data_IF_723180265316
#
_entry.id   IF_723180265316
#
_cell.length_a   1.000
_cell.length_b   1.000
_cell.length_c   1.000
_cell.angle_alpha   90.00
_cell.angle_beta   90.00
_cell.angle_gamma   90.00
#
_symmetry.space_group_name_H-M   'P 1'
#
loop_
_entity.id
_entity.type
_entity.pdbx_description
1 polymer ?
#
# COMPACT_ATOMS: atom_id res chain seq x y z
N UNK A 1 -9.43 21.28 17.60
CA UNK A 1 -8.55 23.07 16.99
C UNK A 1 -7.76 21.92 15.61
N UNK A 2 -8.50 22.03 14.76
CA UNK A 2 -8.03 21.42 13.26
C UNK A 2 -6.56 21.10 12.74
N UNK A 3 -6.18 20.73 13.05
CA UNK A 3 -4.84 20.34 12.30
C UNK A 3 -4.58 19.81 10.67
N UNK A 4 -5.12 20.94 9.87
CA UNK A 4 -4.88 20.67 8.07
C UNK A 4 -3.40 19.87 7.98
N UNK A 5 -3.11 18.82 8.40
CA UNK A 5 -1.71 18.36 7.68
C UNK A 5 -1.36 18.38 6.60
N UNK A 6 -1.10 19.62 6.14
CA UNK A 6 -0.83 19.83 4.54
C UNK A 6 0.62 19.13 4.63
N UNK A 7 0.54 17.82 3.75
CA UNK A 7 1.86 17.24 3.29
C UNK A 7 3.00 18.73 2.85
N UNK A 8 4.45 17.82 3.74
CA UNK A 8 5.55 19.13 3.41
C UNK A 8 5.60 18.62 2.01
N UNK A 9 5.52 17.83 1.28
CA UNK A 9 5.86 17.19 -0.06
C UNK A 9 5.11 17.66 -1.52
N UNK A 10 5.83 19.17 -1.70
CA UNK A 10 5.52 19.22 -3.18
C UNK A 10 4.93 18.31 -3.81
N UNK A 11 3.24 18.12 -4.38
CA UNK A 11 2.59 16.84 -4.76
C UNK A 11 3.15 17.47 -6.48
N UNK A 12 3.41 18.94 -6.87
CA UNK A 12 3.31 19.02 -8.09
C UNK A 12 4.48 18.58 -8.78
N UNK A 13 5.37 18.43 -8.04
CA UNK A 13 6.64 17.77 -8.43
C UNK A 13 6.46 16.45 -9.42
N UNK A 14 5.26 15.70 -8.92
CA UNK A 14 4.95 14.11 -9.58
C UNK A 14 4.18 14.05 -10.61
N UNK A 15 4.12 15.33 -10.83
CA UNK A 15 2.49 15.76 -12.28
C UNK A 15 3.53 15.30 -13.05
N UNK A 16 3.31 14.65 -14.72
CA UNK A 16 3.77 13.34 -15.27
C UNK A 16 2.96 13.28 -16.54
N UNK A 17 3.05 13.83 -17.59
CA UNK A 17 2.21 13.49 -18.83
C UNK A 17 2.66 12.54 -19.99
N UNK A 18 2.23 11.48 -19.73
CA UNK A 18 2.60 10.58 -20.85
C UNK A 18 1.88 10.24 -21.86
N UNK A 19 1.97 10.53 -23.28
CA UNK A 19 1.30 10.25 -24.17
C UNK A 19 1.16 9.06 -24.90
N UNK A 20 0.02 8.10 -24.48
CA UNK A 20 -0.47 6.66 -24.94
C UNK A 20 -1.22 6.99 -26.18
N UNK A 21 -1.20 5.47 -27.16
CA UNK A 21 -2.47 5.08 -28.09
C UNK A 21 -3.41 4.57 -27.51
N UNK A 22 -5.01 4.76 -27.66
CA UNK A 22 -5.81 4.65 -27.25
C UNK A 22 -6.73 4.41 -28.56
N UNK A 23 -7.53 3.37 -28.17
CA UNK A 23 -8.61 2.55 -29.69
C UNK A 23 -10.12 3.17 -29.09
N UNK A 24 -10.60 4.21 -30.01
CA UNK A 24 -12.41 4.72 -29.38
C UNK A 24 -12.95 3.42 -30.10
N UNK A 25 -13.88 2.90 -28.88
CA UNK A 25 -14.64 1.70 -29.16
C UNK A 25 -15.96 2.29 -29.11
N UNK A 26 -17.24 1.50 -29.31
CA UNK A 26 -18.82 1.92 -28.77
C UNK A 26 -18.69 1.64 -27.21
N UNK A 27 -19.51 1.75 -26.54
CA UNK A 27 -19.62 1.54 -24.97
C UNK A 27 -20.42 0.43 -25.33
N UNK A 28 -20.66 -0.27 -25.84
CA UNK A 28 -21.65 -1.32 -25.98
C UNK A 28 -21.15 -3.01 -26.57
N UNK A 29 -19.43 -2.39 -26.82
CA UNK A 29 -19.02 -2.92 -27.70
C UNK A 29 -17.18 -3.33 -26.56
N UNK A 30 -17.23 -2.35 -25.77
CA UNK A 30 -15.78 -1.94 -25.01
C UNK A 30 -15.48 -3.65 -24.62
N UNK A 31 -16.33 -4.34 -23.79
CA UNK A 31 -16.63 -5.32 -23.18
C UNK A 31 -15.49 -6.84 -23.90
N UNK A 32 -16.12 -6.67 -25.32
CA UNK A 32 -15.63 -7.60 -26.54
C UNK A 32 -14.36 -7.23 -26.96
N UNK A 33 -14.27 -5.55 -26.76
CA UNK A 33 -12.95 -5.59 -27.64
C UNK A 33 -11.66 -5.78 -26.21
N UNK A 34 -12.51 -5.13 -25.00
CA UNK A 34 -11.12 -5.68 -24.24
C UNK A 34 -10.42 -7.26 -24.01
N UNK A 35 -11.92 -8.25 -24.00
CA UNK A 35 -11.01 -9.73 -24.29
C UNK A 35 -10.23 -9.97 -25.56
N UNK A 36 -10.77 -9.15 -26.78
CA UNK A 36 -9.99 -9.64 -28.08
C UNK A 36 -8.42 -8.88 -27.66
N UNK A 37 -8.29 -7.65 -27.12
CA UNK A 37 -7.33 -6.83 -27.03
C UNK A 37 -6.47 -7.65 -25.34
N UNK A 38 -6.73 -8.53 -24.86
CA UNK A 38 -6.22 -8.47 -23.60
C UNK A 38 -4.48 -9.08 -23.97
N UNK A 39 -3.75 -8.20 -23.11
CA UNK A 39 -2.24 -8.46 -23.15
C UNK A 39 -1.22 -6.92 -23.77
N UNK A 40 -2.32 -6.19 -24.90
CA UNK A 40 -2.14 -5.67 -25.26
C UNK A 40 -2.53 -4.11 -24.83
N UNK A 41 -3.52 -3.88 -24.21
CA UNK A 41 -4.17 -3.00 -23.11
C UNK A 41 -3.43 -2.38 -21.64
N UNK A 42 -3.38 -1.22 -21.47
CA UNK A 42 -3.20 -0.75 -20.54
C UNK A 42 -2.77 -1.59 -19.11
N UNK A 43 -1.70 -2.02 -18.80
CA UNK A 43 -1.66 -2.64 -17.11
C UNK A 43 -0.64 -2.45 -16.44
N UNK A 44 -1.34 -1.11 -15.66
CA UNK A 44 -0.58 -0.58 -14.92
C UNK A 44 -1.32 -0.41 -13.41
N UNK A 45 -1.13 -0.38 -12.34
CA UNK A 45 -1.52 -0.87 -11.13
C UNK A 45 -2.25 0.77 -10.32
N UNK A 46 -3.79 0.96 -10.16
CA UNK A 46 -3.99 2.12 -9.88
C UNK A 46 -4.48 3.32 -10.88
N UNK A 47 -4.08 2.19 -11.97
CA UNK A 47 -4.57 3.03 -13.46
C UNK A 47 -5.89 2.42 -14.20
N UNK A 48 -6.84 2.96 -14.50
CA UNK A 48 -7.76 2.54 -15.17
C UNK A 48 -7.99 1.82 -17.10
N UNK A 49 -7.60 1.29 -17.50
CA UNK A 49 -7.59 1.08 -19.16
C UNK A 49 -8.29 1.49 -20.05
N UNK A 50 -9.71 1.58 -19.52
CA UNK A 50 -10.74 2.42 -19.85
C UNK A 50 -10.99 3.60 -19.45
N UNK A 51 -11.40 4.41 -20.01
CA UNK A 51 -11.82 6.18 -19.98
C UNK A 51 -13.05 6.60 -20.52
N UNK A 52 -13.71 7.37 -20.51
CA UNK A 52 -14.84 8.40 -21.08
C UNK A 52 -13.67 9.10 -22.03
N UNK A 53 -14.42 9.22 -23.65
CA UNK A 53 -13.73 9.80 -24.41
C UNK A 53 -14.36 11.34 -24.62
N UNK A 54 -13.22 12.50 -23.54
CA UNK A 54 -13.72 13.74 -23.68
C UNK A 54 -13.53 14.13 -24.64
N UNK A 55 -12.54 13.74 -25.64
CA UNK A 55 -12.12 14.09 -27.08
C UNK A 55 -13.08 14.14 -28.20
N UNK A 56 -14.00 13.07 -28.46
CA UNK A 56 -14.81 12.70 -29.35
C UNK A 56 -16.16 13.52 -29.35
N UNK A 57 -16.61 13.79 -29.97
CA UNK A 57 -18.19 14.40 -30.66
C UNK A 57 -19.41 13.68 -29.88
N UNK A 58 -18.75 12.09 -29.79
CA UNK A 58 -19.85 11.48 -29.59
C UNK A 58 -20.12 10.82 -27.80
N UNK A 59 -20.87 11.58 -26.60
CA UNK A 59 -21.09 10.73 -25.48
C UNK A 59 -21.15 9.64 -25.17
N UNK A 60 -21.36 8.60 -26.09
CA UNK A 60 -21.65 6.69 -26.08
C UNK A 60 -20.48 6.45 -26.29
N UNK A 61 -19.33 7.02 -26.50
CA UNK A 61 -17.98 6.47 -26.96
C UNK A 61 -16.72 6.14 -25.72
N UNK A 62 -15.68 5.05 -25.69
CA UNK A 62 -14.80 4.82 -24.69
C UNK A 62 -13.98 4.72 -25.00
N UNK A 63 -12.51 5.04 -24.38
CA UNK A 63 -11.02 4.78 -25.18
C UNK A 63 -10.47 3.78 -24.33
N UNK A 64 -10.14 2.78 -25.16
CA UNK A 64 -9.06 1.36 -24.27
C UNK A 64 -7.84 1.87 -24.39
N UNK A 65 -7.29 2.16 -23.95
CA UNK A 65 -5.88 2.58 -23.32
C UNK A 65 -5.10 1.37 -23.65
N UNK A 66 -4.00 1.64 -24.49
CA UNK A 66 -2.90 0.52 -24.91
C UNK A 66 -1.34 0.92 -24.35
N UNK A 67 -0.82 -0.16 -23.80
CA UNK A 67 0.51 -0.62 -23.43
C UNK A 67 1.34 0.77 -24.23
N UNK A 68 1.85 1.15 -23.34
CA UNK A 68 3.38 2.37 -23.89
C UNK A 68 4.22 1.13 -24.50
N UNK A 69 4.66 1.72 -25.83
CA UNK A 69 4.92 0.94 -26.97
C UNK A 69 6.60 1.90 -26.72
N UNK A 70 7.82 0.93 -27.11
CA UNK A 70 9.33 1.52 -26.54
C UNK A 70 9.66 2.91 -28.00
N UNK A 71 9.21 2.78 -28.52
CA UNK A 71 9.11 4.32 -29.63
C UNK A 71 8.13 5.24 -29.30
N UNK A 72 7.43 4.90 -28.44
CA UNK A 72 6.78 6.51 -27.97
C UNK A 72 5.15 6.62 -28.68
N UNK A 73 4.02 7.70 -28.75
CA UNK A 73 2.87 7.80 -29.61
C UNK A 73 3.02 7.11 -30.55
N UNK A 74 3.90 7.53 -31.43
CA UNK A 74 4.15 7.10 -32.61
C UNK A 74 4.78 5.45 -33.29
N UNK A 75 4.68 4.99 -32.42
CA UNK A 75 5.13 4.11 -32.81
C UNK A 75 3.91 2.92 -33.66
N UNK A 76 4.28 1.84 -34.56
CA UNK A 76 3.38 1.56 -35.49
C UNK A 76 2.56 0.33 -34.22
N UNK A 77 1.34 0.28 -34.65
CA UNK A 77 0.24 -0.61 -33.88
C UNK A 77 0.64 -1.86 -33.48
N UNK A 78 0.63 -2.66 -32.68
CA UNK A 78 0.70 -4.34 -33.13
C UNK A 78 0.04 -4.82 -33.92
N UNK A 79 -0.10 -6.20 -34.66
CA UNK A 79 -0.30 -6.34 -35.41
C UNK A 79 -2.01 -6.79 -35.49
N UNK A 80 -1.82 -7.80 -34.78
CA UNK A 80 -3.29 -7.77 -33.71
C UNK A 80 -4.30 -6.76 -33.49
N UNK A 81 -3.55 -5.34 -32.65
CA UNK A 81 -4.66 -4.23 -32.79
C UNK A 81 -4.41 -3.60 -34.40
N UNK A 82 -3.90 -3.40 -35.36
CA UNK A 82 -4.40 -2.64 -36.66
C UNK A 82 -5.41 -3.95 -37.33
N UNK A 83 -4.92 -5.39 -37.36
CA UNK A 83 -5.77 -6.02 -38.07
C UNK A 83 -7.41 -5.75 -37.10
N UNK A 84 -7.62 -6.01 -35.83
CA UNK A 84 -8.70 -5.15 -35.43
C UNK A 84 -9.57 -3.96 -35.96
N UNK A 85 -8.34 -2.95 -35.42
CA UNK A 85 -8.81 -1.49 -36.50
C UNK A 85 -9.56 -1.56 -37.57
N UNK A 86 -8.55 -2.37 -38.32
CA UNK A 86 -9.28 -2.21 -40.05
C UNK A 86 -10.58 -2.78 -40.28
N UNK A 87 -10.83 -4.55 -39.63
CA UNK A 87 -11.31 -5.07 -39.63
C UNK A 87 -13.13 -4.39 -39.26
N UNK A 88 -13.20 -3.42 -37.58
CA UNK A 88 -14.11 -3.39 -37.62
C UNK A 88 -14.17 -1.81 -37.34
N UNK A 89 -13.64 -0.97 -38.13
CA UNK A 89 -13.23 0.55 -38.75
C UNK A 89 -12.60 1.08 -37.06
N UNK A 90 -12.14 0.55 -36.30
CA UNK A 90 -11.46 1.29 -35.07
C UNK A 90 -11.10 2.74 -35.35
N UNK A 91 -10.95 4.03 -34.53
CA UNK A 91 -10.27 4.89 -34.67
C UNK A 91 -9.33 4.85 -33.75
N UNK A 92 -8.25 5.13 -34.02
CA UNK A 92 -6.90 5.31 -33.06
C UNK A 92 -6.77 6.88 -32.67
N UNK A 93 -6.35 7.00 -31.49
CA UNK A 93 -6.23 8.27 -30.97
C UNK A 93 -5.04 8.43 -29.90
N UNK A 94 -4.26 9.47 -29.64
CA UNK A 94 -3.16 10.29 -28.52
C UNK A 94 -4.13 10.26 -27.57
N UNK A 95 -3.92 9.92 -26.44
CA UNK A 95 -4.58 9.91 -25.10
C UNK A 95 -3.14 10.41 -23.67
N UNK A 96 -3.16 11.40 -23.34
CA UNK A 96 -2.86 12.08 -22.37
C UNK A 96 -2.71 11.43 -20.90
N UNK A 97 -2.35 10.25 -20.35
CA UNK A 97 -2.27 10.34 -19.34
C UNK A 97 -1.51 10.73 -18.51
N UNK A 98 -2.66 11.32 -17.71
CA UNK A 98 -2.12 12.52 -16.33
C UNK A 98 -1.48 11.16 -15.59
N UNK A 99 -0.25 11.19 -14.78
CA UNK A 99 0.30 10.60 -13.72
C UNK A 99 0.54 11.88 -12.38
N UNK A 100 0.21 11.34 -11.48
CA UNK A 100 -0.04 12.02 -10.03
C UNK A 100 0.81 11.89 -9.03
N UNK A 101 0.96 12.36 -7.69
CA UNK A 101 1.82 11.80 -6.75
C UNK A 101 0.99 10.71 -6.53
N UNK A 102 -0.64 10.37 -6.62
CA UNK A 102 -1.03 8.77 -5.97
C UNK A 102 -0.87 7.90 -6.63
N UNK A 103 -0.10 8.19 -7.87
CA UNK A 103 -0.08 7.32 -8.94
C UNK A 103 1.36 6.31 -8.42
N UNK A 104 2.07 7.15 -7.83
CA UNK A 104 3.55 6.67 -7.32
C UNK A 104 3.60 5.84 -5.92
N UNK A 105 4.24 5.05 -6.23
CA UNK A 105 4.51 4.36 -4.59
C UNK A 105 5.47 4.93 -3.53
N UNK A 106 5.59 4.95 -2.33
CA UNK A 106 6.07 5.55 -1.28
C UNK A 106 7.73 5.13 -1.55
N UNK A 107 8.14 4.47 -2.01
CA UNK A 107 9.24 4.28 -2.43
C UNK A 107 10.03 4.81 -3.91
N UNK A 108 9.02 4.75 -4.59
CA UNK A 108 9.47 5.70 -5.74
C UNK A 108 9.37 7.44 -5.48
N UNK A 109 8.75 7.86 -4.72
CA UNK A 109 8.45 9.22 -4.02
C UNK A 109 9.70 9.05 -2.95
N UNK A 110 9.76 8.64 -2.93
CA UNK A 110 11.16 8.87 -1.60
C UNK A 110 12.55 8.92 -2.58
N UNK A 111 12.29 8.05 -3.59
CA UNK A 111 13.92 8.12 -4.47
C UNK A 111 13.85 9.13 -4.83
N UNK A 112 12.95 9.73 -5.78
CA UNK A 112 13.03 11.05 -6.25
C UNK A 112 13.44 12.12 -5.20
N UNK A 113 12.79 12.20 -3.92
CA UNK A 113 12.81 13.01 -2.90
C UNK A 113 14.40 13.17 -2.30
N UNK A 114 14.95 11.93 -1.96
CA UNK A 114 16.06 11.64 -1.42
C UNK A 114 17.20 11.51 -2.24
N UNK A 115 18.45 11.96 -1.51
CA UNK A 115 19.64 12.41 -2.41
C UNK A 115 20.38 11.03 -3.17
N UNK A 116 20.93 11.50 -4.35
CA UNK A 116 20.84 9.66 -5.19
C UNK A 116 21.79 8.62 -4.68
N UNK A 117 21.13 7.69 -4.74
CA UNK A 117 22.30 6.19 -4.24
C UNK A 117 21.97 5.75 -2.50
N UNK A 118 20.83 6.79 -1.97
CA UNK A 118 19.96 6.12 -0.76
C UNK A 118 18.97 5.04 -1.09
N UNK A 119 19.70 4.32 0.01
CA UNK A 119 18.73 2.80 0.11
C UNK A 119 17.14 3.19 1.29
N UNK A 120 15.94 3.81 0.03
CA UNK A 120 14.94 3.94 0.88
C UNK A 120 14.11 2.60 1.62
N UNK A 121 14.16 2.65 3.00
CA UNK A 121 13.23 2.12 3.36
C UNK A 121 11.91 0.94 3.04
N UNK A 122 12.60 -0.14 2.46
CA UNK A 122 11.26 -1.11 1.61
C UNK A 122 10.27 -1.27 2.52
N UNK A 123 10.85 -1.84 3.67
CA UNK A 123 9.80 -2.38 4.48
C UNK A 123 9.47 -1.93 6.29
N UNK A 124 8.00 -1.82 6.79
CA UNK A 124 7.56 -1.63 8.13
C UNK A 124 7.15 -2.30 8.70
N UNK A 125 7.09 -1.88 10.34
CA UNK A 125 6.02 -3.30 10.66
C UNK A 125 5.03 -2.61 10.99
N UNK A 126 3.58 -2.83 11.02
CA UNK A 126 2.21 -2.32 12.04
C UNK A 126 1.72 -2.99 12.81
N UNK A 127 1.36 -1.92 13.77
CA UNK A 127 0.92 -2.52 14.78
C UNK A 127 -0.45 -1.51 15.15
N UNK A 128 -1.89 -2.18 14.37
CA UNK A 128 -3.04 -1.66 14.28
C UNK A 128 -2.95 -0.42 13.21
N UNK A 129 -2.93 0.95 13.47
CA UNK A 129 -2.87 1.94 12.91
C UNK A 129 -1.20 2.23 12.52
N UNK A 130 -0.97 2.24 14.06
CA UNK A 130 0.52 2.55 14.57
C UNK A 130 1.74 1.89 13.25
N UNK A 131 2.82 2.51 12.42
CA UNK A 131 3.52 1.92 11.91
C UNK A 131 5.00 1.62 12.10
N UNK A 132 5.94 1.17 12.59
CA UNK A 132 7.25 1.75 12.98
C UNK A 132 8.35 1.11 12.30
N UNK A 133 9.22 2.10 12.41
CA UNK A 133 10.44 1.94 11.65
C UNK A 133 12.11 1.68 12.39
N UNK A 134 12.73 1.12 11.44
CA UNK A 134 14.01 1.32 11.98
C UNK A 134 14.99 1.98 10.68
N UNK A 135 15.46 3.30 11.17
CA UNK A 135 15.92 3.85 10.10
C UNK A 135 17.23 3.69 10.45
N UNK A 136 18.08 3.70 9.37
CA UNK A 136 19.30 4.29 9.61
C UNK A 136 20.10 5.37 9.78
N UNK A 137 21.49 5.42 10.22
CA UNK A 137 21.71 6.93 10.73
C UNK A 137 21.80 7.81 9.68
N UNK A 138 22.27 7.71 8.32
CA UNK A 138 22.27 8.15 6.94
C UNK A 138 20.51 8.88 6.65
N UNK A 139 19.95 7.79 7.12
CA UNK A 139 18.23 8.19 6.53
C UNK A 139 17.80 9.90 7.99
N UNK A 140 18.67 9.69 8.97
CA UNK A 140 17.90 10.41 10.21
C UNK A 140 17.83 11.53 10.37
N UNK A 141 18.52 12.43 8.99
CA UNK A 141 18.28 13.84 8.16
C UNK A 141 16.93 13.63 7.80
N UNK A 142 16.33 12.73 7.04
CA UNK A 142 15.40 13.01 6.67
C UNK A 142 14.36 12.26 7.19
N UNK A 143 13.86 11.98 8.33
CA UNK A 143 13.28 11.13 9.21
C UNK A 143 11.91 11.49 9.05
N UNK A 144 11.19 12.87 9.09
CA UNK A 144 10.52 13.09 9.22
C UNK A 144 9.60 13.41 7.43
N UNK A 145 9.83 13.57 7.00
CA UNK A 145 10.03 13.44 4.91
C UNK A 145 9.49 12.15 4.79
N UNK A 146 10.27 10.78 5.48
CA UNK A 146 10.26 9.76 5.15
C UNK A 146 8.56 9.51 6.05
N UNK A 147 8.52 10.10 7.10
CA UNK A 147 7.81 9.59 8.00
C UNK A 147 6.24 10.11 7.21
N UNK A 148 6.18 11.40 6.68
CA UNK A 148 5.13 12.02 6.25
C UNK A 148 4.66 11.39 4.56
N UNK A 149 5.46 10.96 4.39
CA UNK A 149 5.94 10.31 2.57
C UNK A 149 4.52 8.77 3.03
N UNK A 150 5.32 8.03 3.81
CA UNK A 150 4.95 6.93 4.74
C UNK A 150 3.53 6.81 5.13
N UNK A 151 3.27 7.92 5.96
CA UNK A 151 1.84 8.60 6.48
C UNK A 151 0.76 8.51 5.17
N UNK A 152 1.09 9.17 4.24
CA UNK A 152 0.26 10.03 3.10
C UNK A 152 -0.36 8.74 2.71
N UNK A 153 0.55 7.98 1.99
CA UNK A 153 0.47 6.47 1.38
C UNK A 153 -0.17 5.53 1.64
N UNK A 154 -0.15 6.12 3.24
CA UNK A 154 -0.76 4.43 3.76
C UNK A 154 -2.24 5.19 4.51
N UNK A 155 -2.70 6.21 4.48
CA UNK A 155 -4.17 6.96 4.95
C UNK A 155 -5.13 5.88 4.36
N UNK A 156 -6.49 5.92 4.94
CA UNK A 156 -6.72 6.18 6.36
C UNK A 156 -5.96 5.05 7.32
N UNK A 157 -5.56 4.38 6.75
CA UNK A 157 -5.19 2.94 7.64
C UNK A 157 -4.07 2.86 8.31
N UNK A 158 -3.25 3.79 8.48
CA UNK A 158 -1.82 4.09 9.44
C UNK A 158 -2.42 5.19 9.36
N UNK A 159 -2.04 5.81 10.97
CA UNK A 159 -2.31 7.18 10.99
C UNK A 159 -1.48 8.10 12.10
N UNK A 160 -0.14 7.15 12.37
CA UNK A 160 1.12 7.39 13.11
C UNK A 160 1.89 6.60 12.71
N UNK A 161 3.05 7.50 12.36
CA UNK A 161 4.68 6.72 11.62
C UNK A 161 5.58 7.46 13.01
N UNK A 162 5.72 6.01 13.18
CA UNK A 162 7.06 6.32 14.68
C UNK A 162 8.14 5.36 14.50
N UNK A 163 9.77 5.77 14.74
CA UNK A 163 11.27 5.37 14.55
C UNK A 163 10.96 4.40 16.18
N UNK A 164 11.77 3.66 16.32
CA UNK A 164 12.74 2.99 17.04
C UNK A 164 13.62 3.89 17.70
N UNK A 165 13.98 4.03 18.70
CA UNK A 165 15.01 4.45 19.38
C UNK A 165 16.04 3.98 20.58
N UNK A 166 16.60 3.98 20.85
CA UNK A 166 17.63 3.49 21.80
C UNK A 166 17.48 2.34 21.77
N UNK A 167 18.24 1.60 22.96
CA UNK A 167 19.11 0.26 23.10
C UNK A 167 17.63 -0.18 24.33
N UNK A 168 16.82 -1.45 23.59
CA UNK A 168 15.96 -2.15 24.51
C UNK A 168 16.58 -2.67 26.16
N UNK A 169 16.85 -1.62 26.68
CA UNK A 169 17.22 -2.15 28.48
C UNK A 169 16.44 -1.51 29.50
N UNK A 170 15.00 -1.48 29.35
CA UNK A 170 14.20 -1.58 30.47
C UNK A 170 13.65 -2.91 30.65
N UNK A 171 13.55 -3.14 31.94
CA UNK A 171 12.82 -4.13 32.52
C UNK A 171 11.26 -4.30 31.77
N UNK A 172 10.66 -3.53 31.26
CA UNK A 172 9.55 -4.38 30.22
C UNK A 172 9.67 -4.72 29.16
N UNK A 173 11.25 -4.50 28.61
CA UNK A 173 11.67 -4.89 26.92
C UNK A 173 10.70 -3.91 26.15
N UNK A 174 10.22 -3.02 26.21
CA UNK A 174 10.02 -1.73 25.51
C UNK A 174 10.72 -0.81 25.06
N UNK A 175 11.01 -0.78 23.52
CA UNK A 175 11.41 -0.01 22.98
C UNK A 175 11.21 1.61 23.03
N UNK A 176 12.10 2.33 23.15
CA UNK A 176 11.32 4.06 22.86
C UNK A 176 11.01 4.33 21.50
N UNK A 177 10.01 5.00 20.96
CA UNK A 177 9.80 5.34 19.98
C UNK A 177 9.76 7.11 19.47
N UNK A 178 10.50 7.68 18.53
CA UNK A 178 9.81 9.04 18.33
C UNK A 178 9.07 9.29 17.65
N UNK A 179 7.56 9.97 18.19
CA UNK A 179 6.87 9.98 16.75
C UNK A 179 7.70 10.94 15.30
N UNK A 180 7.42 10.44 13.74
CA UNK A 180 8.06 11.28 13.10
C UNK A 180 7.23 11.76 12.24
N UNK A 181 5.48 11.15 12.15
CA UNK A 181 4.31 11.70 11.22
C UNK A 181 3.32 11.41 12.03
N UNK A 182 2.17 12.56 12.03
CA UNK A 182 0.49 11.33 12.18
C UNK A 182 0.22 12.22 13.67
N UNK A 183 -0.77 11.06 14.17
CA UNK A 183 -0.71 11.34 15.77
C UNK A 183 -0.03 11.02 16.37
N UNK A 184 -0.17 11.61 17.90
CA UNK A 184 1.30 11.89 18.79
C UNK A 184 0.68 9.79 19.89
N UNK A 185 -0.69 9.91 19.35
CA UNK A 185 -1.48 8.36 20.28
C UNK A 185 -0.52 7.08 19.76
N UNK A 186 -0.28 6.36 20.55
CA UNK A 186 0.44 4.95 20.25
C UNK A 186 -0.46 3.99 20.43
N UNK A 187 -2.11 4.69 21.26
CA UNK A 187 -3.13 3.74 21.61
C UNK A 187 -3.45 3.05 20.29
N UNK A 188 -3.66 1.77 20.04
CA UNK A 188 -4.38 0.93 18.96
C UNK A 188 -4.69 -0.38 19.32
N UNK A 189 -5.42 -0.96 18.39
CA UNK A 189 -6.33 -2.12 18.23
C UNK A 189 -5.71 -3.13 17.45
N UNK A 190 -5.36 -4.04 17.64
CA UNK A 190 -4.87 -5.29 16.46
C UNK A 190 -5.70 -6.20 16.95
N UNK A 191 -6.62 -7.11 15.85
CA UNK A 191 -7.12 -8.47 15.53
C UNK A 191 -5.95 -9.65 15.58
N UNK A 192 -5.94 -10.37 16.37
CA UNK A 192 -5.46 -11.50 15.51
C UNK A 192 -6.10 -13.22 16.52
N UNK A 193 -6.30 -14.01 15.43
CA UNK A 193 -6.60 -15.01 15.66
C UNK A 193 -8.22 -15.21 16.52
N UNK A 194 -9.31 -14.14 16.22
CA UNK A 194 -10.73 -13.89 16.56
C UNK A 194 -10.48 -12.87 17.62
N UNK A 195 -9.39 -12.22 18.31
CA UNK A 195 -9.45 -11.75 19.32
C UNK A 195 -9.37 -10.32 19.12
N UNK A 196 -9.52 -9.34 19.65
CA UNK A 196 -9.10 -7.96 18.90
C UNK A 196 -8.43 -7.73 20.65
N UNK A 197 -7.05 -7.22 20.60
CA UNK A 197 -6.31 -6.74 21.83
C UNK A 197 -6.46 -4.98 21.14
N UNK A 198 -6.25 -4.06 22.20
CA UNK A 198 -6.44 -2.71 22.63
C UNK A 198 -5.02 -2.49 23.60
N UNK A 199 -4.48 -1.39 23.20
CA UNK A 199 -2.91 -2.14 23.63
C UNK A 199 -2.08 -0.20 23.35
N UNK A 200 -1.03 0.13 24.32
CA UNK A 200 -0.63 1.46 24.06
C UNK A 200 0.31 0.84 23.61
N UNK A 201 0.97 1.06 22.49
CA UNK A 201 2.09 0.39 21.82
C UNK A 201 3.45 1.21 22.56
N UNK A 202 3.54 2.02 22.97
CA UNK A 202 4.91 2.82 23.47
C UNK A 202 4.86 2.34 25.49
N UNK A 203 3.93 1.24 25.54
CA UNK A 203 3.67 0.85 27.26
C UNK A 203 3.90 -0.91 27.27
N UNK A 204 3.57 -1.60 26.18
CA UNK A 204 4.00 -2.96 26.16
C UNK A 204 4.77 -3.39 24.87
N UNK A 205 5.60 -4.50 25.46
CA UNK A 205 6.03 -5.49 24.05
C UNK A 205 4.71 -6.39 23.53
N UNK A 206 5.00 -6.31 21.95
CA UNK A 206 4.23 -6.56 20.74
C UNK A 206 5.01 -7.01 19.65
N UNK A 207 4.54 -8.20 19.44
CA UNK A 207 5.44 -8.66 17.74
C UNK A 207 4.61 -9.11 17.28
N UNK A 208 4.28 -8.60 16.03
CA UNK A 208 3.22 -9.57 15.59
C UNK A 208 3.48 -10.57 14.26
N UNK A 209 5.21 -10.92 14.04
CA UNK A 209 5.40 -11.81 13.80
C UNK A 209 5.74 -13.31 14.35
N UNK A 210 5.51 -13.33 15.96
CA UNK A 210 4.45 -14.25 16.60
C UNK A 210 3.48 -15.30 16.56
N UNK A 211 2.99 -14.18 15.99
CA UNK A 211 1.30 -14.65 15.47
C UNK A 211 1.17 -16.23 14.72
N UNK A 212 2.10 -16.80 14.14
CA UNK A 212 1.84 -18.21 12.97
C UNK A 212 2.26 -18.75 14.23
N UNK A 213 3.25 -18.82 15.34
CA UNK A 213 3.72 -19.90 16.46
C UNK A 213 2.69 -19.81 17.28
N UNK A 214 2.11 -18.84 17.92
CA UNK A 214 1.32 -18.57 18.93
C UNK A 214 -0.29 -19.74 17.97
N UNK A 215 -0.53 -19.08 17.26
CA UNK A 215 -1.67 -20.21 16.09
C UNK A 215 -1.48 -21.84 16.15
N UNK A 216 0.30 -21.75 15.98
CA UNK A 216 0.67 -23.50 15.85
C UNK A 216 0.21 -24.32 17.03
N UNK A 217 0.85 -23.50 18.13
CA UNK A 217 0.86 -24.11 19.38
C UNK A 217 -0.31 -24.21 19.84
N UNK A 218 -1.61 -23.58 19.85
CA UNK A 218 -3.15 -23.15 20.18
C UNK A 218 -3.94 -24.57 19.36
N UNK A 219 -3.34 -24.47 18.02
CA UNK A 219 -4.16 -25.47 17.04
C UNK A 219 -3.46 -27.01 16.76
N UNK A 220 -2.39 -26.94 17.33
CA UNK A 220 -1.57 -28.52 17.67
C UNK A 220 -2.07 -29.29 19.13
N UNK A 221 -1.55 -28.55 19.72
CA UNK A 221 -1.37 -28.37 21.61
C UNK A 221 -2.91 -27.93 22.13
N UNK A 222 -3.66 -27.57 21.99
CA UNK A 222 -4.54 -26.77 23.49
C UNK A 222 -5.66 -27.10 22.29
N UNK A 223 -6.04 -27.24 21.15
CA UNK A 223 -7.84 -27.85 20.80
C UNK A 223 -8.35 -28.71 21.06
N UNK A 224 -9.70 -28.88 21.88
CA UNK A 224 -10.37 -29.94 22.35
C UNK A 224 -9.48 -30.44 23.50
N UNK A 225 -8.33 -30.09 24.39
CA UNK A 225 -7.67 -30.67 25.30
C UNK A 225 -8.47 -29.92 26.81
N UNK A 226 -8.09 -31.05 27.69
CA UNK A 226 -8.15 -30.48 29.23
C UNK A 226 -6.70 -30.10 29.80
N UNK A 227 -5.99 -29.36 28.97
CA UNK A 227 -4.66 -28.57 29.50
C UNK A 227 -5.04 -27.30 30.51
N UNK A 228 -4.20 -27.29 31.14
CA UNK A 228 -3.92 -26.75 32.40
C UNK A 228 -2.76 -25.55 31.61
N UNK A 229 -2.33 -24.34 30.95
CA UNK A 229 -1.40 -23.33 30.75
C UNK A 229 -1.60 -22.54 30.92
N UNK A 230 -0.06 -22.32 32.11
CA UNK A 230 0.43 -20.98 32.45
C UNK A 230 1.47 -20.19 31.60
N UNK A 231 1.36 -19.23 31.04
CA UNK A 231 1.89 -18.00 30.40
C UNK A 231 2.70 -17.57 31.39
N UNK A 232 4.00 -17.76 31.62
CA UNK A 232 4.64 -17.11 32.77
C UNK A 232 5.32 -15.53 32.13
N UNK A 233 4.81 -14.88 30.95
CA UNK A 233 4.95 -14.18 30.64
C UNK A 233 4.84 -13.50 29.61
N UNK A 234 2.74 -13.25 30.03
CA UNK A 234 1.69 -12.98 29.07
C UNK A 234 1.70 -11.55 28.96
N UNK A 235 2.34 -11.04 29.15
CA UNK A 235 1.86 -9.49 28.34
C UNK A 235 0.49 -9.08 28.52
N UNK A 236 0.36 -8.63 27.65
CA UNK A 236 -1.77 -8.14 26.91
C UNK A 236 -2.07 -9.25 26.70
N UNK A 237 -1.43 -10.97 26.73
CA UNK A 237 -2.21 -12.16 26.29
C UNK A 237 -2.48 -12.46 25.00
N UNK A 238 -1.03 -11.77 24.27
CA UNK A 238 -1.15 -12.33 22.71
C UNK A 238 -1.02 -14.23 22.69
N UNK A 239 -1.00 -14.55 23.53
CA UNK A 239 -0.69 -16.02 23.44
C UNK A 239 -1.77 -16.79 24.67
N UNK A 240 -1.95 -16.24 25.76
CA UNK A 240 -3.10 -16.90 26.79
C UNK A 240 -4.48 -16.72 26.07
N UNK A 241 -4.48 -15.64 25.28
CA UNK A 241 -5.76 -15.31 25.08
C UNK A 241 -6.29 -15.92 23.73
N UNK A 242 -5.67 -16.57 22.52
CA UNK A 242 -5.81 -17.41 21.69
C UNK A 242 -5.77 -18.58 22.26
N UNK A 243 -5.12 -19.16 23.54
CA UNK A 243 -5.09 -20.51 23.63
C UNK A 243 -6.20 -20.37 24.35
N UNK A 244 -7.32 -19.54 25.16
CA UNK A 244 -7.96 -19.28 26.06
C UNK A 244 -9.26 -19.92 24.55
N UNK A 245 -9.45 -19.06 23.29
CA UNK A 245 -10.40 -19.59 22.74
C UNK A 245 -10.06 -21.14 22.10
N UNK A 246 -8.84 -21.35 21.61
CA UNK A 246 -8.92 -22.31 21.19
C UNK A 246 -9.42 -23.71 21.79
N UNK A 247 -9.54 -23.27 23.18
CA UNK A 247 -10.38 -24.46 23.78
C UNK A 247 -11.38 -24.11 23.60
N UNK A 248 -12.42 -23.49 22.95
CA UNK A 248 -13.67 -23.05 23.37
C UNK A 248 -13.85 -23.44 21.80
N UNK A 249 -13.19 -23.87 20.70
CA UNK A 249 -13.68 -24.21 19.36
C UNK A 249 -13.70 -26.00 19.07
N UNK A 250 -14.21 -26.49 20.12
CA UNK A 250 -14.29 -27.82 20.08
C UNK A 250 -15.01 -28.21 18.84
#
# INVERSE_FOLDING_TARGET
>A
MSGNGGSCVDQKQFERTITIQALRVPKEKCQTYLKSLQGFVLDRPRLKCVVLDSLGSDANSRLILLKEQAAGSGAPLPAAVGDLCAKDNLEVCEYELKLDYNYFTAEQVLKELLPKGTEVPGSFETVGHVAHLNLREELLGFKHLIGEVLLDKNLPRIQTIVNKVGSIENTFRVPEFEVLAGKSSMVTEVKQHGATFKLDFAKVYWNSRLEQEHKRLCTKHLRGSKTVVCDMMAGIGPFAVPAGIAFLQA
#
